data_IF_897361971292
#
_entry.id   IF_897361971292
#
_cell.length_a   1.000
_cell.length_b   1.000
_cell.length_c   1.000
_cell.angle_alpha   90.00
_cell.angle_beta   90.00
_cell.angle_gamma   90.00
#
_symmetry.space_group_name_H-M   'P 1'
#
loop_
_entity.id
_entity.type
_entity.pdbx_description
1 polymer ?
#
# COMPACT_ATOMS: atom_id res chain seq x y z
N UNK A 1 -39.48 41.63 -28.04
CA UNK A 1 -38.64 40.42 -28.17
C UNK A 1 -37.59 40.54 -27.60
N UNK A 2 -36.68 41.20 -27.25
CA UNK A 2 -35.70 41.65 -26.40
C UNK A 2 -35.95 40.73 -24.84
N UNK A 3 -36.94 40.92 -24.24
CA UNK A 3 -37.42 39.94 -22.31
C UNK A 3 -37.09 38.99 -22.88
N UNK A 4 -37.21 38.19 -23.78
CA UNK A 4 -36.85 36.47 -24.71
C UNK A 4 -35.57 36.34 -24.40
N UNK A 5 -35.14 37.53 -24.52
CA UNK A 5 -33.49 36.89 -25.27
C UNK A 5 -32.50 37.00 -23.61
N UNK A 6 -33.35 37.74 -23.14
CA UNK A 6 -32.68 38.15 -21.42
C UNK A 6 -32.57 36.80 -20.46
N UNK A 7 -33.63 36.21 -20.79
CA UNK A 7 -34.06 35.20 -20.38
C UNK A 7 -33.18 34.11 -20.24
N UNK A 8 -33.33 33.86 -21.86
CA UNK A 8 -31.71 32.31 -22.50
C UNK A 8 -30.60 32.77 -22.05
N UNK A 9 -30.62 34.36 -22.17
CA UNK A 9 -28.76 34.56 -21.71
C UNK A 9 -28.62 34.16 -20.23
N UNK A 10 -29.40 34.76 -19.28
CA UNK A 10 -29.07 33.86 -18.01
C UNK A 10 -29.40 32.63 -17.45
N UNK A 11 -30.02 31.69 -18.24
CA UNK A 11 -30.38 30.24 -17.99
C UNK A 11 -29.15 29.40 -18.52
N UNK A 12 -28.22 29.96 -19.29
CA UNK A 12 -27.11 29.63 -20.37
C UNK A 12 -25.48 29.97 -19.52
N UNK A 13 -25.93 30.93 -18.72
CA UNK A 13 -25.06 31.03 -17.56
C UNK A 13 -25.09 30.27 -16.22
N UNK A 14 -25.89 29.94 -16.21
CA UNK A 14 -26.39 29.46 -14.87
C UNK A 14 -25.77 27.83 -14.91
N UNK A 15 -25.97 27.07 -16.00
CA UNK A 15 -25.96 25.89 -16.85
C UNK A 15 -24.34 25.49 -16.71
N UNK A 16 -23.54 26.50 -16.82
CA UNK A 16 -21.62 26.04 -17.04
C UNK A 16 -21.15 26.13 -15.64
N UNK A 17 -21.94 26.72 -14.16
CA UNK A 17 -21.25 26.49 -13.06
C UNK A 17 -21.73 25.30 -11.98
N UNK A 18 -22.57 24.46 -12.57
CA UNK A 18 -23.31 23.51 -11.79
C UNK A 18 -23.06 22.01 -12.56
N UNK A 19 -22.05 21.59 -13.25
CA UNK A 19 -21.78 20.45 -13.28
C UNK A 19 -20.91 19.68 -12.06
N UNK A 20 -21.62 19.07 -10.99
CA UNK A 20 -21.04 18.31 -9.55
C UNK A 20 -20.00 17.28 -10.68
N UNK A 21 -19.00 18.01 -10.59
CA UNK A 21 -17.72 16.74 -10.81
C UNK A 21 -18.27 15.25 -9.43
N UNK A 22 -18.78 15.07 -9.89
CA UNK A 22 -19.70 13.78 -9.08
C UNK A 22 -18.17 12.67 -9.75
N UNK A 23 -17.51 12.91 -8.21
CA UNK A 23 -16.57 11.99 -7.81
C UNK A 23 -16.74 10.27 -8.13
N UNK A 24 -15.81 9.54 -9.06
CA UNK A 24 -17.25 8.11 -8.86
C UNK A 24 -16.51 7.14 -7.53
N UNK A 25 -17.22 6.52 -7.66
CA UNK A 25 -16.35 5.66 -6.67
C UNK A 25 -15.71 4.85 -6.83
N UNK A 26 -14.31 5.13 -6.75
CA UNK A 26 -13.29 3.83 -6.83
C UNK A 26 -13.14 2.54 -5.67
N UNK A 27 -13.30 1.34 -6.68
CA UNK A 27 -13.20 0.03 -6.56
C UNK A 27 -12.08 0.09 -5.53
N UNK A 28 -11.37 0.32 -4.32
CA UNK A 28 -10.94 -0.12 -3.48
C UNK A 28 -10.62 -0.91 -2.25
N UNK A 29 -12.50 -1.21 -1.76
CA UNK A 29 -12.59 -2.23 -1.46
C UNK A 29 -12.24 -3.66 -2.38
N UNK A 30 -11.18 -4.38 -1.94
CA UNK A 30 -11.44 -5.66 -2.26
C UNK A 30 -9.68 -6.35 -1.69
N UNK A 31 -9.45 -8.02 -2.02
CA UNK A 31 -8.26 -7.94 -2.18
C UNK A 31 -7.31 -7.65 -2.95
N UNK A 32 -5.73 -7.54 -2.68
CA UNK A 32 -4.79 -6.83 -3.71
C UNK A 32 -3.40 -7.66 -3.26
N UNK A 33 -2.83 -8.29 -4.14
CA UNK A 33 -1.80 -8.77 -4.57
C UNK A 33 -0.36 -7.64 -5.38
N UNK A 34 0.51 -7.62 -4.04
CA UNK A 34 1.51 -7.19 -5.52
C UNK A 34 2.73 -7.91 -6.07
N UNK A 35 3.45 -7.83 -6.58
CA UNK A 35 5.15 -8.45 -7.14
C UNK A 35 5.88 -9.18 -6.28
N UNK A 36 5.69 -9.35 -5.07
CA UNK A 36 6.72 -9.73 -3.87
C UNK A 36 5.55 -11.21 -3.89
N UNK A 37 4.56 -10.89 -3.97
CA UNK A 37 3.28 -11.97 -3.38
C UNK A 37 2.13 -12.09 -1.89
N UNK A 38 3.18 -10.07 -1.45
CA UNK A 38 2.27 -10.16 -0.22
C UNK A 38 0.79 -10.11 -0.68
N UNK A 39 -0.41 -10.13 0.21
CA UNK A 39 -2.03 -9.44 -0.23
C UNK A 39 -1.92 -8.69 0.79
N UNK A 40 -3.62 -7.86 0.10
CA UNK A 40 -4.18 -6.87 1.32
C UNK A 40 -4.88 -7.29 1.22
N UNK A 41 -6.42 -6.89 2.13
CA UNK A 41 -7.31 -6.29 2.01
C UNK A 41 -7.89 -5.19 2.64
N UNK A 42 -8.81 -4.26 1.29
CA UNK A 42 -8.94 -2.85 2.11
C UNK A 42 -10.50 -2.84 2.04
N UNK A 43 -10.93 -2.13 2.45
CA UNK A 43 -12.03 -1.33 2.86
C UNK A 43 -12.70 -0.35 3.10
N UNK A 44 -13.24 0.29 2.08
CA UNK A 44 -13.39 1.81 1.83
C UNK A 44 -14.19 2.38 2.29
N UNK A 45 -14.76 3.39 3.20
CA UNK A 45 -15.83 3.76 3.69
C UNK A 45 -16.16 5.11 3.18
N UNK A 46 -16.90 5.32 2.01
CA UNK A 46 -17.39 6.33 1.06
C UNK A 46 -17.69 7.34 1.50
N UNK A 47 -18.12 6.92 2.83
CA UNK A 47 -18.50 8.70 3.65
C UNK A 47 -17.22 9.60 4.31
N UNK A 48 -16.73 8.64 5.43
CA UNK A 48 -15.40 9.15 5.81
C UNK A 48 -14.03 8.86 5.41
N UNK A 49 -14.20 8.37 3.97
CA UNK A 49 -12.76 8.14 3.22
C UNK A 49 -11.68 7.49 4.14
N UNK A 50 -12.31 6.80 5.22
CA UNK A 50 -11.03 6.21 6.00
C UNK A 50 -10.99 4.16 5.23
N UNK A 51 -10.07 4.14 4.74
CA UNK A 51 -9.67 2.67 5.00
C UNK A 51 -9.00 1.77 5.84
N UNK A 52 -9.51 0.84 5.88
CA UNK A 52 -9.18 -0.05 6.90
C UNK A 52 -8.96 -1.57 5.85
N UNK A 53 -8.54 -2.59 6.79
CA UNK A 53 -8.08 -3.92 6.16
C UNK A 53 -7.11 -4.58 7.21
N UNK A 54 -6.28 -5.71 6.30
CA UNK A 54 -5.49 -6.23 6.82
C UNK A 54 -4.29 -6.70 5.61
N UNK A 55 -3.12 -6.61 5.69
CA UNK A 55 -1.79 -6.96 5.55
C UNK A 55 -1.13 -8.10 5.56
N UNK A 56 -0.86 -9.00 4.43
CA UNK A 56 -0.08 -10.26 4.47
C UNK A 56 1.03 -9.97 3.80
N UNK A 57 2.14 -10.13 4.43
CA UNK A 57 3.18 -10.21 3.48
C UNK A 57 4.03 -11.54 3.41
N UNK A 58 4.65 -11.69 2.13
CA UNK A 58 4.91 -12.73 1.55
C UNK A 58 6.54 -12.75 1.69
N UNK A 59 7.16 -11.34 2.15
CA UNK A 59 8.77 -11.31 2.70
C UNK A 59 8.99 -10.67 4.02
N UNK A 60 9.83 -10.74 4.71
CA UNK A 60 10.55 -10.29 6.11
C UNK A 60 11.83 -10.11 6.03
N UNK A 61 12.20 -9.30 6.94
CA UNK A 61 14.06 -8.81 6.96
C UNK A 61 13.98 -9.83 7.51
N UNK A 62 15.29 -10.77 6.77
CA UNK A 62 16.60 -11.45 7.38
C UNK A 62 17.34 -10.54 8.86
N UNK A 63 17.59 -10.87 9.95
CA UNK A 63 18.84 -10.45 10.74
C UNK A 63 20.23 -10.97 10.17
N UNK A 64 20.39 -11.67 9.18
CA UNK A 64 21.02 -12.47 9.52
C UNK A 64 21.13 -13.72 10.41
N UNK A 65 20.96 -14.30 11.11
CA UNK A 65 20.69 -15.51 11.99
C UNK A 65 19.55 -16.49 12.01
N UNK A 66 18.20 -15.63 11.89
CA UNK A 66 16.99 -15.90 11.46
C UNK A 66 15.89 -15.11 10.21
N UNK A 67 14.94 -15.48 9.73
CA UNK A 67 13.74 -14.64 9.18
C UNK A 67 13.24 -14.34 10.58
N UNK A 68 12.44 -13.41 10.65
CA UNK A 68 11.93 -13.02 11.71
C UNK A 68 10.65 -13.68 12.04
N UNK A 69 11.16 -14.89 13.13
CA UNK A 69 10.67 -15.28 13.79
C UNK A 69 9.85 -14.94 15.38
N UNK A 70 8.42 -15.06 14.82
CA UNK A 70 7.56 -14.55 16.00
C UNK A 70 8.47 -14.50 17.60
N UNK A 71 9.56 -12.80 17.41
CA UNK A 71 10.32 -13.70 19.04
C UNK A 71 9.24 -13.01 19.82
N UNK A 72 9.03 -13.85 20.82
CA UNK A 72 8.11 -13.59 21.84
C UNK A 72 8.78 -13.57 23.29
N UNK A 73 10.47 -13.37 23.02
CA UNK A 73 11.31 -13.04 24.02
C UNK A 73 12.15 -11.95 23.73
N UNK A 74 11.68 -10.65 23.98
CA UNK A 74 12.80 -9.30 24.47
C UNK A 74 13.95 -10.28 25.50
N UNK A 75 14.87 -10.45 25.15
CA UNK A 75 16.38 -10.61 25.56
C UNK A 75 17.01 -9.54 25.51
N UNK A 76 17.42 -8.55 26.62
CA UNK A 76 18.08 -8.04 26.63
C UNK A 76 19.68 -8.26 26.18
N UNK A 77 19.48 -8.59 25.23
CA UNK A 77 21.50 -8.72 25.33
C UNK A 77 22.15 -7.64 25.42
N UNK A 78 22.71 -7.40 26.24
CA UNK A 78 24.10 -6.14 26.23
C UNK A 78 24.88 -6.90 25.71
N UNK A 79 25.75 -6.43 24.24
CA UNK A 79 26.38 -7.02 23.17
C UNK A 79 27.26 -5.61 23.32
N UNK A 80 28.55 -5.76 23.23
CA UNK A 80 29.57 -4.47 22.99
C UNK A 80 29.52 -4.22 21.90
N UNK A 81 29.45 -2.61 21.84
CA UNK A 81 29.53 -2.33 20.37
C UNK A 81 30.63 -2.16 19.98
N UNK A 82 30.60 -3.42 19.22
CA UNK A 82 32.16 -3.18 17.50
C UNK A 82 31.62 -1.90 16.52
N UNK A 83 31.96 -0.83 16.65
CA UNK A 83 31.39 0.19 15.98
C UNK A 83 31.73 0.47 14.26
N UNK A 84 31.43 -0.74 13.57
CA UNK A 84 31.73 -0.31 12.01
C UNK A 84 30.34 -1.10 11.26
N UNK A 85 29.31 -1.65 11.71
CA UNK A 85 28.22 -2.50 11.09
C UNK A 85 27.45 -1.52 10.92
N UNK A 86 27.77 -0.77 9.87
CA UNK A 86 26.19 0.26 8.69
C UNK A 86 25.63 -0.52 7.93
N UNK A 87 25.23 -2.20 8.50
CA UNK A 87 24.67 -3.02 7.64
C UNK A 87 23.79 -3.45 8.50
N UNK A 88 22.96 -3.46 9.46
CA UNK A 88 22.20 -3.96 10.50
C UNK A 88 21.05 -4.64 9.66
N UNK A 89 20.57 -4.24 8.96
CA UNK A 89 19.46 -4.54 8.05
C UNK A 89 19.99 -5.33 7.01
N UNK A 90 19.79 -6.96 7.13
CA UNK A 90 19.71 -7.89 6.28
C UNK A 90 19.02 -7.90 4.90
N UNK A 91 19.09 -8.57 3.96
CA UNK A 91 18.14 -8.54 2.95
C UNK A 91 16.70 -8.93 3.20
N UNK A 92 15.50 -8.89 2.64
CA UNK A 92 14.37 -9.43 2.89
C UNK A 92 14.70 -11.17 2.65
N UNK A 93 14.53 -11.51 3.04
CA UNK A 93 13.54 -12.95 2.59
C UNK A 93 12.43 -13.73 2.52
N UNK A 94 12.27 -14.71 2.13
CA UNK A 94 10.57 -15.10 2.17
C UNK A 94 10.18 -15.22 3.55
N UNK A 95 8.73 -15.09 3.41
CA UNK A 95 8.71 -15.53 5.01
C UNK A 95 8.28 -17.17 5.04
N UNK A 96 8.95 -17.64 6.76
CA UNK A 96 8.52 -19.08 6.22
C UNK A 96 7.32 -19.20 6.52
N UNK A 97 6.46 -20.46 6.74
CA UNK A 97 5.28 -21.02 6.66
C UNK A 97 4.36 -20.67 7.96
N UNK A 98 5.27 -20.93 8.95
CA UNK A 98 4.93 -20.26 10.45
C UNK A 98 4.85 -18.67 10.57
N UNK A 99 5.37 -18.09 9.71
CA UNK A 99 5.21 -16.50 9.42
C UNK A 99 4.15 -16.34 9.08
N UNK A 100 3.58 -16.87 7.83
CA UNK A 100 2.37 -16.85 7.08
C UNK A 100 1.25 -17.55 7.61
N UNK A 101 1.07 -17.67 8.64
CA UNK A 101 0.08 -18.57 9.12
C UNK A 101 -0.02 -17.05 10.70
N UNK A 102 0.87 -16.01 11.00
CA UNK A 102 0.44 -14.90 11.24
C UNK A 102 -0.84 -14.19 11.27
N UNK A 103 -1.54 -13.94 11.77
CA UNK A 103 -2.62 -12.77 11.41
C UNK A 103 -2.00 -11.77 10.79
N UNK A 104 -2.95 -11.43 9.89
CA UNK A 104 -2.53 -9.82 9.33
C UNK A 104 -2.56 -8.90 10.33
N UNK A 105 -1.21 -7.99 9.51
CA UNK A 105 -1.40 -6.39 10.03
C UNK A 105 -2.48 -5.72 9.97
N UNK A 106 -3.32 -5.03 10.77
CA UNK A 106 -4.21 -3.53 10.66
C UNK A 106 -3.58 -2.64 9.62
N UNK A 107 -4.83 -2.53 8.81
CA UNK A 107 -4.42 -1.46 7.87
C UNK A 107 -5.31 -0.29 8.50
N UNK A 108 -4.58 0.97 8.28
CA UNK A 108 -5.57 2.34 9.10
C UNK A 108 -5.35 3.09 7.63
N UNK A 109 -6.09 3.93 6.84
CA UNK A 109 -5.49 4.90 6.16
C UNK A 109 -6.61 6.02 5.14
N UNK A 110 -6.79 6.66 4.42
CA UNK A 110 -7.51 7.70 3.70
C UNK A 110 -7.01 7.36 2.20
N UNK A 111 -8.48 7.23 1.39
CA UNK A 111 -8.33 7.86 -0.17
C UNK A 111 -8.80 8.96 -0.50
N UNK A 112 -8.33 9.90 -0.96
CA UNK A 112 -9.18 10.52 -1.71
C UNK A 112 -10.41 10.31 -2.75
N UNK A 113 -11.46 11.41 -3.28
CA UNK A 113 -12.24 11.56 -4.10
C UNK A 113 -12.02 11.34 -5.48
N UNK A 114 -12.33 10.09 -6.44
CA UNK A 114 -11.85 9.33 -7.41
C UNK A 114 -12.36 10.78 -8.83
N UNK A 115 -10.92 10.99 -9.12
CA UNK A 115 -11.27 12.42 -10.36
C UNK A 115 -10.90 11.61 -11.94
N UNK A 116 -11.77 11.26 -12.57
CA UNK A 116 -11.28 10.33 -14.06
C UNK A 116 -10.47 9.05 -13.75
N UNK A 117 -11.44 8.24 -13.23
CA UNK A 117 -10.82 6.83 -12.93
C UNK A 117 -9.51 6.89 -12.04
N UNK A 118 -8.85 8.06 -10.88
CA UNK A 118 -7.87 7.71 -10.47
C UNK A 118 -8.17 8.02 -9.19
N UNK A 119 -7.07 7.96 -8.29
CA UNK A 119 -7.00 9.13 -6.89
C UNK A 119 -5.90 8.61 -6.29
N UNK A 120 -5.54 9.57 -5.19
CA UNK A 120 -4.67 9.33 -4.48
C UNK A 120 -5.06 9.06 -3.06
N UNK A 121 -4.01 7.72 -2.35
CA UNK A 121 -4.34 7.15 -1.08
C UNK A 121 -3.41 6.99 0.24
N UNK A 122 -2.92 6.87 0.93
CA UNK A 122 -2.27 6.31 1.45
C UNK A 122 -2.81 5.67 2.85
N UNK A 123 -2.34 4.45 3.32
CA UNK A 123 -2.37 3.86 4.32
C UNK A 123 -1.00 3.05 5.38
N UNK A 124 -1.43 2.91 6.64
CA UNK A 124 0.02 2.49 7.52
C UNK A 124 -0.26 1.11 7.57
N UNK A 125 0.06 -0.10 7.71
CA UNK A 125 0.59 -1.40 8.37
C UNK A 125 0.94 -1.55 9.81
N UNK A 126 1.22 -1.99 10.48
CA UNK A 126 2.20 -2.31 11.74
C UNK A 126 1.71 -3.67 11.86
N UNK A 127 3.18 -4.30 12.26
CA UNK A 127 3.66 -5.90 12.55
C UNK A 127 3.95 -6.10 14.17
N UNK A 128 3.60 -6.98 14.41
CA UNK A 128 4.28 -7.20 15.64
C UNK A 128 4.30 -6.40 17.06
N UNK A 129 2.92 -6.41 17.24
CA UNK A 129 2.66 -4.85 18.09
C UNK A 129 3.25 -3.59 17.60
N UNK A 130 3.39 -3.37 16.86
CA UNK A 130 3.86 -2.06 15.75
C UNK A 130 5.97 -2.14 16.19
N UNK A 131 6.33 -3.24 16.30
CA UNK A 131 7.46 -3.46 16.32
C UNK A 131 7.93 -2.89 14.71
N UNK A 132 7.20 -3.16 13.92
CA UNK A 132 7.67 -2.53 12.47
C UNK A 132 6.15 -1.92 11.99
N UNK A 133 6.55 -0.88 11.70
CA UNK A 133 5.25 0.14 10.83
C UNK A 133 5.68 0.47 9.18
N UNK A 134 5.48 0.19 8.42
CA UNK A 134 5.30 0.57 6.97
C UNK A 134 4.19 1.76 6.39
N UNK A 135 4.32 2.49 6.07
CA UNK A 135 3.35 3.42 5.38
C UNK A 135 3.47 3.58 3.87
N UNK A 136 2.52 3.46 3.11
CA UNK A 136 2.31 3.67 2.00
C UNK A 136 1.59 4.72 1.82
N UNK A 137 2.13 5.67 0.55
CA UNK A 137 1.58 6.51 0.05
C UNK A 137 1.75 6.42 -1.66
N UNK A 138 0.15 6.60 -2.60
CA UNK A 138 0.34 5.87 -4.03
C UNK A 138 -1.32 6.34 -4.98
N UNK A 139 -1.37 6.00 -5.74
CA UNK A 139 -2.03 6.27 -6.80
C UNK A 139 -3.19 5.08 -7.02
N UNK A 140 -4.44 5.00 -7.05
CA UNK A 140 -5.56 4.11 -7.91
C UNK A 140 -4.98 4.78 -9.32
N UNK A 141 -4.91 3.64 -10.36
CA UNK A 141 -5.40 3.56 -11.86
C UNK A 141 -6.30 3.00 -12.50
N UNK A 142 -6.61 2.85 -13.43
CA UNK A 142 -7.78 1.92 -14.27
C UNK A 142 -6.64 2.02 -15.81
N UNK A 143 -6.07 1.12 -15.74
CA UNK A 143 -5.03 0.65 -16.70
C UNK A 143 -5.18 -0.52 -17.42
N UNK A 144 -5.50 0.37 -19.00
CA UNK A 144 -6.36 -0.95 -20.01
C UNK A 144 -7.60 -1.54 -19.61
N UNK A 145 -8.61 -1.07 -18.29
CA UNK A 145 -9.64 -1.79 -17.49
C UNK A 145 -9.25 -2.51 -16.75
N UNK A 146 -7.84 -2.40 -16.08
CA UNK A 146 -7.61 -2.94 -15.17
C UNK A 146 -7.17 -1.77 -13.93
N UNK A 147 -7.97 -2.73 -12.47
CA UNK A 147 -7.60 -1.61 -11.18
C UNK A 147 -5.85 -1.91 -11.15
N UNK A 148 -5.59 -1.01 -10.57
CA UNK A 148 -3.92 -0.98 -10.03
C UNK A 148 -3.62 0.03 -9.18
N UNK A 149 -3.07 -0.46 -8.04
CA UNK A 149 -2.31 0.66 -7.42
C UNK A 149 -0.70 0.75 -7.27
N UNK A 150 -0.57 1.78 -7.62
CA UNK A 150 0.82 2.10 -7.34
C UNK A 150 1.34 3.11 -6.43
N UNK A 151 2.38 2.59 -5.81
CA UNK A 151 2.55 2.57 -4.20
C UNK A 151 4.22 3.34 -4.58
N UNK A 152 4.89 3.99 -3.17
CA UNK A 152 5.80 4.17 -2.24
C UNK A 152 5.83 3.73 -1.23
N UNK A 153 6.79 3.01 -0.19
CA UNK A 153 6.65 3.06 1.00
C UNK A 153 7.83 3.29 1.88
N UNK A 154 7.29 3.34 2.64
CA UNK A 154 8.61 3.42 3.91
C UNK A 154 8.27 3.03 4.83
N UNK A 155 9.27 1.68 5.63
CA UNK A 155 9.10 0.88 6.28
C UNK A 155 10.14 1.06 7.88
N UNK A 156 9.47 1.42 9.04
CA UNK A 156 10.21 1.50 9.82
C UNK A 156 10.76 0.43 10.96
N UNK A 157 11.32 0.06 11.44
CA UNK A 157 11.70 -0.68 12.85
C UNK A 157 11.76 0.13 14.09
N UNK A 158 11.12 -0.11 15.27
CA UNK A 158 12.16 0.21 16.16
C UNK A 158 13.49 -0.31 16.79
N UNK A 159 14.24 0.77 17.19
CA UNK A 159 15.51 0.53 17.23
C UNK A 159 15.70 0.69 19.13
N UNK A 160 16.80 0.49 19.36
CA UNK A 160 17.84 0.36 20.72
C UNK A 160 18.22 1.81 20.80
N UNK A 161 18.47 2.66 19.68
CA UNK A 161 19.50 3.94 20.10
C UNK A 161 19.10 4.80 19.39
N UNK A 162 19.33 6.08 19.13
CA UNK A 162 19.48 6.94 18.45
C UNK A 162 19.86 7.04 16.88
N UNK A 163 21.03 6.48 17.11
CA UNK A 163 21.92 6.49 15.64
C UNK A 163 21.05 5.12 15.03
N UNK A 164 21.17 4.21 15.25
CA UNK A 164 20.13 3.48 14.59
C UNK A 164 18.82 3.73 14.20
N UNK A 165 18.45 4.41 15.04
CA UNK A 165 17.00 5.44 14.87
C UNK A 165 16.91 6.09 13.20
N UNK A 166 18.45 7.03 12.99
CA UNK A 166 18.52 7.31 12.12
C UNK A 166 18.93 6.94 10.86
N UNK A 167 19.22 5.44 11.15
CA UNK A 167 19.59 4.94 9.92
C UNK A 167 19.14 3.99 9.61
N UNK A 168 18.15 3.40 10.34
CA UNK A 168 17.02 1.92 10.15
C UNK A 168 15.66 2.18 8.98
N UNK A 169 15.59 3.24 8.58
CA UNK A 169 14.25 3.91 7.47
C UNK A 169 14.58 3.03 6.08
N UNK A 170 13.84 2.25 6.06
CA UNK A 170 13.72 1.28 4.49
C UNK A 170 12.60 2.23 3.48
N UNK A 171 13.09 2.42 2.36
CA UNK A 171 11.98 3.41 1.40
C UNK A 171 11.74 1.84 0.01
N UNK A 172 10.43 1.57 -0.70
CA UNK A 172 10.43 0.99 -1.85
C UNK A 172 9.38 1.33 -2.62
N UNK A 173 8.73 0.52 -3.23
CA UNK A 173 7.92 0.53 -4.01
C UNK A 173 7.11 -0.98 -4.44
N UNK A 174 5.47 -0.67 -4.42
CA UNK A 174 4.96 -2.03 -4.75
C UNK A 174 3.67 -1.33 -5.59
N UNK A 175 3.49 -2.28 -6.49
CA UNK A 175 2.26 -2.39 -7.55
C UNK A 175 1.44 -3.24 -7.45
N UNK A 176 -0.03 -3.32 -6.35
CA UNK A 176 -0.91 -3.92 -6.36
C UNK A 176 -2.29 -3.72 -7.62
N UNK A 177 -2.47 -5.27 -7.58
CA UNK A 177 -3.42 -6.01 -8.70
C UNK A 177 -4.26 -6.58 -7.89
N UNK A 178 -5.68 -6.65 -8.64
CA UNK A 178 -6.68 -7.66 -8.21
C UNK A 178 -6.26 -9.29 -8.09
N UNK A 179 -5.43 -9.57 -8.91
CA UNK A 179 -5.38 -11.06 -8.90
C UNK A 179 -3.72 -10.75 -8.56
N UNK A 180 -3.45 -12.45 -7.90
CA UNK A 180 -2.02 -12.43 -7.54
C UNK A 180 -1.37 -12.56 -9.09
N UNK A 181 -0.06 -11.99 -8.83
CA UNK A 181 1.23 -11.53 -9.69
C UNK A 181 2.51 -12.35 -9.58
N UNK A 182 2.23 -13.58 -8.85
CA UNK A 182 3.09 -14.53 -8.28
C UNK A 182 2.18 -15.90 -8.52
N UNK A 183 2.10 -16.60 -9.77
CA UNK A 183 1.67 -17.76 -9.89
C UNK A 183 2.15 -19.13 -8.79
N UNK A 184 1.04 -19.57 -8.12
CA UNK A 184 1.25 -20.98 -7.35
C UNK A 184 2.48 -22.15 -7.72
N UNK A 185 2.17 -22.14 -8.93
CA UNK A 185 3.50 -22.96 -9.53
C UNK A 185 4.31 -23.03 -10.80
N UNK A 186 4.63 -21.66 -10.90
CA UNK A 186 5.15 -21.18 -12.09
C UNK A 186 4.84 -20.90 -13.50
N UNK A 187 2.98 -21.30 -13.35
CA UNK A 187 2.54 -21.11 -14.80
C UNK A 187 2.02 -19.46 -14.91
N UNK A 188 2.92 -18.94 -15.72
CA UNK A 188 2.94 -17.44 -16.18
C UNK A 188 1.59 -16.94 -15.84
N UNK A 189 1.40 -15.68 -15.03
CA UNK A 189 -0.19 -15.10 -15.20
C UNK A 189 -0.59 -15.29 -16.64
N UNK A 190 -1.49 -15.73 -16.77
CA UNK A 190 -2.33 -16.49 -17.94
C UNK A 190 -3.07 -14.73 -18.62
N UNK A 191 -2.51 -14.86 -19.92
CA UNK A 191 -2.77 -14.04 -21.02
C UNK A 191 -2.96 -12.20 -21.12
N UNK A 192 -3.14 -11.91 -19.82
CA UNK A 192 -2.88 -10.69 -18.76
C UNK A 192 -2.20 -9.64 -19.33
N UNK A 193 -1.81 -9.05 -19.57
CA UNK A 193 -0.67 -7.63 -19.72
C UNK A 193 -0.84 -7.30 -18.45
N UNK A 194 0.01 -8.01 -17.09
CA UNK A 194 0.27 -7.33 -15.89
C UNK A 194 0.58 -5.79 -15.75
N UNK A 195 0.06 -4.40 -15.72
CA UNK A 195 0.44 -3.36 -15.71
C UNK A 195 1.62 -3.05 -14.77
N UNK A 196 1.46 -3.76 -13.71
CA UNK A 196 2.86 -4.07 -12.73
C UNK A 196 4.08 -4.45 -13.42
N UNK A 197 4.46 -5.23 -13.94
CA UNK A 197 5.39 -5.68 -14.86
C UNK A 197 6.13 -5.38 -16.00
N UNK A 198 4.93 -4.44 -16.84
CA UNK A 198 5.61 -4.02 -17.88
C UNK A 198 5.44 -2.03 -17.70
N UNK A 199 6.74 -1.19 -18.07
CA UNK A 199 6.54 0.16 -18.29
C UNK A 199 5.22 -0.08 -19.35
N UNK A 200 4.38 1.49 -19.37
CA UNK A 200 3.35 1.69 -20.64
C UNK A 200 4.29 1.61 -21.89
#
# INVERSE_FOLDING_TARGET
MESVVRLFLCAMICICVTQPVWGQDLNYTATWYNQLGSSMTLSLNNVTSFLTGEYFTAVLQSDGTSVLKRTTHFVPVPQPLDDDSANWLGPFEVADEESLHAPGAPIVGFASRGVYNSSTFGFVAAWFDAAYIASWSGEYKVCQNEHVLFTSWILKPVTDNCRSAALSTRTGTDCFTKFPQIPADGQQCQNRTNPCRTPC
#
